data_IF_903346167490
#
_entry.id   IF_903346167490
#
_cell.length_a   1.000
_cell.length_b   1.000
_cell.length_c   1.000
_cell.angle_alpha   90.00
_cell.angle_beta   90.00
_cell.angle_gamma   90.00
#
_symmetry.space_group_name_H-M   'P 1'
#
loop_
_entity.id
_entity.type
_entity.pdbx_description
1 polymer ?
#
# COMPACT_ATOMS: atom_id res chain seq x y z
N UNK A 1 -5.80 8.93 -6.05
CA UNK A 1 -6.59 9.63 -7.43
C UNK A 1 -7.27 8.65 -7.69
N UNK A 2 -8.88 8.73 -8.13
CA UNK A 2 -10.06 7.66 -9.09
C UNK A 2 -10.32 7.98 -9.83
N UNK A 3 -10.24 7.19 -11.03
CA UNK A 3 -10.67 7.25 -12.19
C UNK A 3 -12.29 7.08 -12.02
N UNK A 4 -13.08 7.56 -12.70
CA UNK A 4 -14.50 7.40 -13.09
C UNK A 4 -15.04 6.64 -13.84
N UNK A 5 -14.02 5.58 -14.50
CA UNK A 5 -14.83 4.89 -15.60
C UNK A 5 -13.58 3.55 -15.58
N UNK A 6 -13.91 2.45 -15.96
CA UNK A 6 -12.82 1.29 -15.92
C UNK A 6 -11.17 1.51 -16.53
N UNK A 7 -10.33 0.42 -15.56
CA UNK A 7 -9.24 0.96 -16.60
C UNK A 7 -9.20 0.27 -18.14
N UNK A 8 -8.63 1.40 -19.12
CA UNK A 8 -8.34 0.16 -19.98
C UNK A 8 -8.10 -1.36 -19.88
N UNK A 9 -8.55 -2.14 -20.59
CA UNK A 9 -8.61 -3.60 -20.18
C UNK A 9 -9.19 -4.38 -19.09
N UNK A 10 -9.86 -3.57 -18.07
CA UNK A 10 -11.06 -4.59 -17.45
C UNK A 10 -12.00 -4.11 -17.94
N UNK A 11 -13.23 -4.83 -17.56
CA UNK A 11 -14.63 -4.85 -18.04
C UNK A 11 -15.26 -4.17 -17.08
N UNK A 12 -16.31 -3.95 -17.22
CA UNK A 12 -17.38 -2.54 -16.10
C UNK A 12 -17.65 -3.53 -15.00
N UNK A 13 -17.80 -4.93 -15.56
CA UNK A 13 -18.84 -5.59 -14.54
C UNK A 13 -17.84 -6.54 -13.04
N UNK A 14 -16.55 -5.82 -13.50
CA UNK A 14 -15.42 -6.82 -13.17
C UNK A 14 -15.55 -6.37 -11.57
N UNK A 15 -15.67 -7.58 -10.35
CA UNK A 15 -15.98 -8.16 -9.09
C UNK A 15 -15.11 -6.58 -8.30
N UNK A 16 -13.89 -6.65 -8.57
CA UNK A 16 -13.03 -5.74 -7.67
C UNK A 16 -12.79 -4.24 -8.64
N UNK A 17 -13.82 -3.98 -9.32
CA UNK A 17 -13.61 -2.88 -10.47
C UNK A 17 -12.99 -1.59 -9.26
N UNK A 18 -13.99 -1.30 -8.56
CA UNK A 18 -13.46 -0.13 -7.52
C UNK A 18 -12.34 -0.08 -6.70
N UNK A 19 -11.20 -1.51 -6.79
CA UNK A 19 -9.92 -0.96 -6.31
C UNK A 19 -9.09 -0.58 -7.64
N UNK A 20 -9.44 -1.40 -9.01
CA UNK A 20 -8.40 -0.77 -9.83
C UNK A 20 -8.79 0.66 -10.90
N UNK A 21 -9.85 1.36 -10.05
CA UNK A 21 -10.06 2.68 -10.20
C UNK A 21 -8.94 3.76 -9.44
N UNK A 22 -8.29 2.70 -8.59
CA UNK A 22 -7.17 3.86 -7.75
C UNK A 22 -6.13 3.78 -8.04
N UNK A 23 -5.37 4.84 -8.86
CA UNK A 23 -4.06 5.33 -9.39
C UNK A 23 -2.94 5.35 -7.98
N UNK A 24 -3.41 4.93 -6.97
CA UNK A 24 -1.87 4.96 -5.92
C UNK A 24 -2.97 4.52 -4.76
N UNK A 25 -2.17 3.86 -4.02
CA UNK A 25 -2.12 3.02 -2.94
C UNK A 25 -1.16 3.36 -1.63
N UNK A 26 -1.65 3.95 -0.52
CA UNK A 26 -1.00 4.08 0.25
C UNK A 26 -0.99 2.99 1.90
N UNK A 27 -0.01 2.52 2.48
CA UNK A 27 0.08 1.71 3.55
C UNK A 27 0.71 2.51 4.66
N UNK A 28 -0.48 2.50 5.52
CA UNK A 28 0.38 3.51 6.73
C UNK A 28 0.16 2.62 8.21
N UNK A 29 1.27 2.86 9.53
CA UNK A 29 1.11 2.32 10.41
C UNK A 29 2.01 3.18 11.35
N UNK A 30 0.88 3.69 12.60
CA UNK A 30 1.09 4.42 13.60
C UNK A 30 1.74 4.08 15.03
N UNK A 31 2.99 4.84 15.22
CA UNK A 31 3.43 4.38 16.44
C UNK A 31 2.93 5.40 17.22
N UNK A 32 2.68 5.14 18.63
CA UNK A 32 2.51 6.02 19.88
C UNK A 32 4.18 6.61 20.45
N UNK A 33 3.87 7.94 21.15
CA UNK A 33 5.02 8.56 21.58
C UNK A 33 5.47 7.58 22.41
N UNK A 34 4.89 6.80 23.29
CA UNK A 34 5.68 5.43 24.44
C UNK A 34 6.33 4.90 23.24
N UNK A 35 5.86 4.17 22.23
CA UNK A 35 6.37 2.97 21.11
C UNK A 35 7.56 4.25 20.60
N UNK A 36 7.64 5.14 20.59
CA UNK A 36 8.81 5.98 19.51
C UNK A 36 9.79 6.07 20.53
N UNK A 37 9.57 6.12 22.15
CA UNK A 37 11.04 6.17 23.13
C UNK A 37 11.01 4.62 24.09
N UNK A 38 11.05 3.85 22.71
CA UNK A 38 11.15 2.48 23.56
C UNK A 38 13.11 2.55 22.88
N UNK A 39 13.22 1.20 23.79
CA UNK A 39 15.04 1.47 23.01
C UNK A 39 15.41 0.27 21.71
N UNK A 40 14.12 -0.62 21.44
CA UNK A 40 13.86 -1.66 20.76
C UNK A 40 13.09 -0.93 19.56
N UNK A 41 13.16 0.91 18.82
CA UNK A 41 11.95 0.87 18.49
C UNK A 41 12.75 0.99 16.78
N UNK A 42 14.36 0.95 16.53
CA UNK A 42 14.65 0.67 15.45
C UNK A 42 14.53 -0.50 15.09
N UNK A 43 14.61 -1.65 15.70
CA UNK A 43 14.23 -3.15 15.16
C UNK A 43 12.62 -3.00 15.17
N UNK A 44 11.96 -2.49 15.93
CA UNK A 44 9.95 -2.35 15.55
C UNK A 44 10.05 -1.94 13.71
N UNK A 45 10.68 -0.76 13.80
CA UNK A 45 10.69 0.23 12.51
C UNK A 45 11.22 -0.68 11.11
N UNK A 46 12.33 -1.44 11.37
CA UNK A 46 13.08 -2.49 10.49
C UNK A 46 11.64 -3.35 10.13
N UNK A 47 11.42 -4.02 11.05
CA UNK A 47 10.40 -5.22 11.27
C UNK A 47 9.18 -4.69 10.46
N UNK A 48 8.84 -3.24 10.56
CA UNK A 48 7.58 -2.69 9.90
C UNK A 48 7.48 -3.03 8.53
N UNK A 49 8.94 -1.98 8.01
CA UNK A 49 9.41 -1.93 6.70
C UNK A 49 9.40 -3.05 6.14
N UNK A 50 10.00 -4.13 6.56
CA UNK A 50 10.08 -5.41 6.03
C UNK A 50 8.71 -5.97 5.65
N UNK A 51 7.73 -5.94 6.61
CA UNK A 51 6.76 -6.04 6.24
C UNK A 51 5.88 -5.64 5.11
N UNK A 52 5.68 -4.61 5.63
CA UNK A 52 5.18 -3.21 3.87
C UNK A 52 5.75 -4.07 2.55
N UNK A 53 7.39 -4.14 2.74
CA UNK A 53 8.04 -4.59 1.51
C UNK A 53 7.28 -5.50 0.01
N UNK A 54 7.33 -6.47 1.01
CA UNK A 54 6.67 -7.42 -0.37
C UNK A 54 4.68 -6.81 -1.05
N UNK A 55 3.98 -6.17 -0.09
CA UNK A 55 2.90 -5.15 -0.65
C UNK A 55 3.72 -4.47 -1.52
N UNK A 56 4.49 -3.25 -1.26
CA UNK A 56 5.36 -2.19 -2.24
C UNK A 56 5.41 -2.89 -3.68
N UNK A 57 6.61 -3.87 -3.54
CA UNK A 57 7.22 -4.81 -4.67
C UNK A 57 5.81 -5.10 -5.49
N UNK A 58 4.63 -5.56 -5.05
CA UNK A 58 4.18 -5.98 -5.81
C UNK A 58 3.52 -5.22 -6.63
N UNK A 59 2.63 -3.58 -6.21
CA UNK A 59 2.76 -2.70 -6.34
C UNK A 59 3.48 -1.99 -7.64
N UNK A 60 4.94 -1.63 -6.98
CA UNK A 60 5.49 -1.27 -8.31
C UNK A 60 5.88 -1.71 -9.21
N UNK A 61 5.69 -3.23 -9.60
CA UNK A 61 5.99 -4.20 -10.21
C UNK A 61 4.38 -4.06 -11.64
N UNK A 62 3.23 -3.61 -10.30
CA UNK A 62 1.89 -3.95 -11.25
C UNK A 62 1.54 -2.74 -12.18
N UNK A 63 2.28 -1.09 -11.44
CA UNK A 63 2.27 0.40 -11.84
C UNK A 63 3.55 0.41 -13.23
N UNK A 64 4.14 -0.54 -12.99
CA UNK A 64 5.47 -0.43 -13.96
C UNK A 64 6.93 0.51 -13.76
N UNK A 65 6.90 0.64 -12.44
CA UNK A 65 7.95 1.40 -11.70
C UNK A 65 9.48 0.13 -11.68
#
# INVERSE_FOLDING_TARGET
MKLKTAPKGYAKDHPHLHLLQYTGYVASHNFTDAQMCENDLAQKLVNTFKTLKPLNDFLNRAMGY
#
